data_IF_657787620243
#
_entry.id   IF_657787620243
#
_cell.length_a   1.000
_cell.length_b   1.000
_cell.length_c   1.000
_cell.angle_alpha   90.00
_cell.angle_beta   90.00
_cell.angle_gamma   90.00
#
_symmetry.space_group_name_H-M   'P 1'
#
loop_
_entity.id
_entity.type
_entity.pdbx_description
1 polymer ?
#
# COMPACT_ATOMS: atom_id res chain seq x y z
N UNK A 1 -48.13 -43.10 -25.04
CA UNK A 1 -47.00 -42.65 -23.95
C UNK A 1 -45.38 -43.45 -24.25
N UNK A 2 -44.54 -42.74 -25.13
CA UNK A 2 -43.25 -43.37 -25.33
C UNK A 2 -42.15 -42.57 -23.79
N UNK A 3 -41.01 -43.62 -23.42
CA UNK A 3 -40.20 -43.29 -22.48
C UNK A 3 -39.42 -42.80 -23.32
N UNK A 4 -38.82 -41.19 -23.17
CA UNK A 4 -37.58 -41.01 -24.03
C UNK A 4 -36.31 -41.53 -23.16
N UNK A 5 -35.39 -41.96 -23.99
CA UNK A 5 -34.18 -42.42 -23.04
C UNK A 5 -33.46 -41.31 -23.21
N UNK A 6 -32.77 -40.58 -21.88
CA UNK A 6 -31.85 -39.47 -21.71
C UNK A 6 -30.48 -40.47 -21.89
N UNK A 7 -29.69 -39.66 -22.94
CA UNK A 7 -28.30 -39.97 -23.50
C UNK A 7 -27.35 -39.47 -22.31
N UNK A 8 -27.07 -40.60 -21.58
CA UNK A 8 -25.65 -40.00 -20.50
C UNK A 8 -24.51 -38.62 -21.29
N UNK A 9 -24.73 -37.78 -20.99
CA UNK A 9 -23.37 -36.66 -21.41
C UNK A 9 -22.55 -37.02 -20.32
N UNK A 10 -21.34 -37.24 -21.05
CA UNK A 10 -19.77 -37.33 -20.46
C UNK A 10 -19.53 -38.68 -20.38
N UNK A 11 -18.82 -39.16 -21.63
CA UNK A 11 -17.71 -39.97 -22.03
C UNK A 11 -16.40 -39.19 -20.57
N UNK A 12 -15.50 -40.15 -20.63
CA UNK A 12 -14.49 -39.50 -19.51
C UNK A 12 -13.33 -38.75 -20.32
N UNK A 13 -13.54 -37.68 -19.66
CA UNK A 13 -13.01 -36.63 -20.25
C UNK A 13 -11.02 -37.03 -20.61
N UNK A 14 -10.29 -36.44 -21.47
CA UNK A 14 -8.98 -36.27 -21.53
C UNK A 14 -8.29 -36.47 -20.15
N UNK A 15 -7.15 -37.79 -19.82
CA UNK A 15 -6.71 -37.75 -18.81
C UNK A 15 -5.80 -36.80 -18.41
N UNK A 16 -5.73 -35.49 -17.93
CA UNK A 16 -5.64 -34.33 -17.90
C UNK A 16 -3.90 -34.81 -16.79
N UNK A 17 -2.98 -35.67 -17.29
CA UNK A 17 -1.87 -35.83 -16.37
C UNK A 17 -1.48 -34.32 -15.34
N UNK A 18 -1.49 -34.70 -14.13
CA UNK A 18 -1.60 -33.84 -13.35
C UNK A 18 -0.29 -33.34 -13.47
N UNK A 19 -0.23 -31.53 -13.37
CA UNK A 19 1.04 -30.65 -14.07
C UNK A 19 1.89 -31.56 -12.84
N UNK A 20 2.82 -31.60 -12.73
CA UNK A 20 4.20 -31.88 -11.68
C UNK A 20 3.61 -30.46 -10.63
N UNK A 21 3.30 -31.31 -9.59
CA UNK A 21 3.16 -29.64 -8.40
C UNK A 21 4.18 -29.37 -8.04
N UNK A 22 4.31 -28.15 -7.82
CA UNK A 22 5.56 -27.30 -7.87
C UNK A 22 5.92 -27.16 -6.53
N UNK A 23 7.43 -27.30 -6.44
CA UNK A 23 7.74 -27.35 -5.13
C UNK A 23 8.92 -26.49 -4.59
N UNK A 24 8.86 -26.44 -3.43
CA UNK A 24 10.04 -25.31 -3.10
C UNK A 24 11.54 -24.93 -3.45
N UNK A 25 12.05 -25.92 -3.73
CA UNK A 25 13.44 -26.94 -4.21
C UNK A 25 13.34 -26.03 -5.66
N UNK A 26 12.02 -25.83 -6.78
CA UNK A 26 12.31 -24.96 -7.96
C UNK A 26 12.65 -23.58 -8.12
N UNK A 27 12.07 -23.19 -6.65
CA UNK A 27 12.74 -21.56 -6.84
C UNK A 27 14.42 -21.32 -6.23
N UNK A 28 14.77 -20.24 -6.83
CA UNK A 28 16.37 -19.96 -6.37
C UNK A 28 16.49 -19.60 -4.99
N UNK A 29 17.27 -20.23 -4.53
CA UNK A 29 18.34 -20.36 -3.21
C UNK A 29 18.21 -19.36 -2.28
N UNK A 30 17.35 -19.40 -1.01
CA UNK A 30 17.19 -18.29 -0.28
C UNK A 30 15.93 -17.34 -0.76
N UNK A 31 14.94 -17.72 -1.66
CA UNK A 31 13.63 -17.77 -1.97
C UNK A 31 12.71 -17.31 -0.65
N UNK A 32 12.10 -16.70 -0.18
CA UNK A 32 11.12 -16.99 0.76
C UNK A 32 9.62 -16.70 0.63
N UNK A 33 8.95 -17.12 1.53
CA UNK A 33 7.60 -17.25 1.14
C UNK A 33 6.80 -16.47 2.42
N UNK A 34 5.84 -15.59 2.22
CA UNK A 34 5.41 -15.07 3.02
C UNK A 34 4.01 -14.66 3.08
N UNK A 35 3.59 -13.75 4.26
CA UNK A 35 2.36 -13.33 4.24
C UNK A 35 2.57 -12.08 4.60
N UNK A 36 1.54 -11.16 4.50
CA UNK A 36 0.95 -9.93 4.36
C UNK A 36 -0.16 -9.38 5.25
N UNK A 37 -0.21 -8.79 6.39
CA UNK A 37 -1.12 -7.58 6.91
C UNK A 37 -1.21 -5.94 6.77
N UNK A 38 -2.81 -5.71 7.58
CA UNK A 38 -1.91 -4.09 8.03
C UNK A 38 -2.84 -3.59 9.04
N UNK A 39 -1.80 -2.80 9.95
CA UNK A 39 -2.55 -2.64 11.14
C UNK A 39 -4.23 -2.38 11.15
N UNK A 40 -4.67 -1.42 10.59
CA UNK A 40 -6.04 -0.75 10.49
C UNK A 40 -7.01 -2.31 10.60
N UNK A 41 -6.19 -3.11 9.64
CA UNK A 41 -7.48 -4.25 8.94
C UNK A 41 -7.75 -5.10 10.57
N UNK A 42 -5.95 -5.65 11.59
CA UNK A 42 -5.86 -6.94 12.09
C UNK A 42 -5.73 -6.25 13.50
N UNK A 43 -5.56 -5.20 13.66
CA UNK A 43 -4.79 -5.03 15.26
C UNK A 43 -5.84 -4.68 16.15
N UNK A 44 -6.87 -3.70 15.35
CA UNK A 44 -7.62 -3.29 16.74
C UNK A 44 -7.25 -2.02 17.35
N UNK A 45 -7.67 -0.97 17.13
CA UNK A 45 -6.86 0.60 17.37
C UNK A 45 -7.72 0.84 18.33
N UNK A 46 -9.11 -0.06 19.01
CA UNK A 46 -9.51 0.62 20.45
C UNK A 46 -8.61 0.26 21.40
N UNK A 47 -7.41 -0.51 21.80
CA UNK A 47 -6.58 -1.04 22.23
C UNK A 47 -5.07 -0.17 22.36
N UNK A 48 -4.21 -0.51 23.43
CA UNK A 48 -3.23 0.27 23.62
C UNK A 48 -3.17 1.19 23.52
N UNK A 49 -3.40 2.29 23.72
CA UNK A 49 -3.78 4.13 23.93
C UNK A 49 -3.93 4.62 22.62
N UNK A 50 -4.12 3.86 20.92
CA UNK A 50 -3.91 4.09 19.82
C UNK A 50 -4.54 5.45 19.60
N UNK A 51 -4.36 6.11 19.26
CA UNK A 51 -5.01 8.02 18.82
C UNK A 51 -5.91 7.38 17.91
N UNK A 52 -6.92 8.50 17.29
CA UNK A 52 -8.14 8.31 16.39
C UNK A 52 -7.45 8.94 14.70
N UNK A 53 -7.60 7.70 13.76
CA UNK A 53 -7.22 8.14 12.43
C UNK A 53 -8.31 8.19 11.57
N UNK A 54 -8.23 9.06 10.57
CA UNK A 54 -9.17 9.20 9.60
C UNK A 54 -9.91 8.78 8.63
N UNK A 55 -9.40 7.17 8.67
CA UNK A 55 -10.38 5.54 8.34
C UNK A 55 -11.81 5.55 9.94
N UNK A 56 -11.01 5.88 11.16
CA UNK A 56 -11.99 6.00 12.30
C UNK A 56 -13.35 6.79 11.74
N UNK A 57 -12.59 8.54 11.05
CA UNK A 57 -13.41 9.39 10.87
C UNK A 57 -14.87 9.33 9.68
N UNK A 58 -13.42 8.36 8.37
CA UNK A 58 -14.44 8.02 7.17
C UNK A 58 -14.98 7.01 7.17
N UNK A 59 -15.12 5.96 7.96
CA UNK A 59 -15.98 4.92 8.63
C UNK A 59 -17.57 5.46 9.33
N UNK A 60 -16.78 6.25 10.18
CA UNK A 60 -17.63 6.96 11.39
C UNK A 60 -18.74 7.58 10.49
N UNK A 61 -18.51 8.12 8.85
CA UNK A 61 -19.13 9.37 8.11
C UNK A 61 -20.43 8.15 7.09
N UNK A 62 -21.49 8.20 7.36
CA UNK A 62 -22.99 7.71 6.76
C UNK A 62 -22.57 7.17 4.98
N UNK A 63 -22.63 6.14 4.64
CA UNK A 63 -22.22 5.74 3.09
C UNK A 63 -20.83 5.61 3.17
N UNK A 64 -20.12 5.96 3.95
CA UNK A 64 -18.29 5.59 3.47
C UNK A 64 -18.34 4.17 3.25
N UNK A 65 -18.64 3.30 4.29
CA UNK A 65 -18.31 1.98 4.53
C UNK A 65 -19.48 1.30 4.54
N UNK A 66 -19.86 0.19 3.94
CA UNK A 66 -20.20 -0.68 4.03
C UNK A 66 -21.12 -1.29 5.96
N UNK A 67 -22.55 -1.01 5.92
CA UNK A 67 -22.26 -1.49 7.34
C UNK A 67 -22.01 -0.21 8.54
N UNK A 68 -21.31 0.50 8.05
CA UNK A 68 -20.48 1.30 9.18
C UNK A 68 -19.35 0.86 9.82
N UNK A 69 -18.91 -0.53 8.89
CA UNK A 69 -17.85 -1.30 9.86
C UNK A 69 -16.35 -0.42 9.80
N UNK A 70 -15.55 -0.78 10.61
CA UNK A 70 -14.56 0.15 11.25
C UNK A 70 -13.75 -0.69 11.84
N UNK A 71 -12.27 -0.53 12.18
CA UNK A 71 -10.80 -0.68 12.79
C UNK A 71 -10.82 -1.43 14.44
N UNK A 72 -12.38 -0.73 14.97
CA UNK A 72 -11.94 -0.51 16.41
C UNK A 72 -11.79 -1.85 16.65
N UNK A 73 -12.18 -2.98 16.53
CA UNK A 73 -11.88 -4.18 17.10
C UNK A 73 -11.37 -5.15 15.70
N UNK A 74 -10.97 -5.47 14.74
CA UNK A 74 -10.86 -5.31 13.24
C UNK A 74 -10.55 -7.60 14.32
N UNK A 75 -9.51 -7.66 13.80
CA UNK A 75 -8.76 -9.18 14.05
C UNK A 75 -8.75 -9.21 15.53
N UNK A 76 -8.25 -8.52 16.64
CA UNK A 76 -8.20 -8.51 17.68
C UNK A 76 -6.19 -8.63 17.87
N UNK A 77 -5.92 -8.96 16.51
CA UNK A 77 -4.06 -8.93 16.64
C UNK A 77 -3.34 -8.44 17.91
N UNK A 78 -3.80 -7.15 17.98
CA UNK A 78 -3.38 -6.40 19.44
C UNK A 78 -3.12 -7.37 20.44
N UNK A 79 -4.23 -8.37 20.69
CA UNK A 79 -3.75 -8.99 21.59
C UNK A 79 -3.55 -10.98 21.04
N UNK A 80 -3.87 -10.81 20.30
CA UNK A 80 -3.98 -12.39 19.83
C UNK A 80 -2.95 -12.87 18.59
N UNK A 81 -1.78 -11.79 18.60
CA UNK A 81 -0.52 -11.99 17.40
C UNK A 81 0.25 -13.51 17.70
N UNK A 82 0.35 -13.80 19.25
CA UNK A 82 0.91 -15.04 19.49
C UNK A 82 0.30 -16.54 18.57
N UNK A 83 -0.80 -15.98 18.78
CA UNK A 83 -2.00 -17.37 18.17
C UNK A 83 -1.32 -17.27 16.45
N UNK A 84 -1.75 -16.04 16.24
CA UNK A 84 -1.68 -15.57 14.28
C UNK A 84 -0.04 -15.71 14.10
N UNK A 85 1.00 -15.75 14.82
CA UNK A 85 1.94 -15.78 14.70
C UNK A 85 2.71 -17.39 14.56
N UNK A 86 1.64 -17.87 15.66
CA UNK A 86 2.01 -19.45 15.77
C UNK A 86 1.40 -20.28 14.15
N UNK A 87 0.74 -19.54 13.51
CA UNK A 87 -0.42 -19.99 12.27
C UNK A 87 0.38 -19.61 10.89
N UNK A 88 1.60 -18.67 11.39
CA UNK A 88 2.16 -18.13 10.32
C UNK A 88 3.23 -19.13 10.08
N UNK A 89 4.23 -19.59 11.38
CA UNK A 89 4.88 -20.71 11.80
C UNK A 89 4.42 -21.86 11.24
N UNK A 90 3.40 -22.38 11.57
CA UNK A 90 2.94 -23.54 11.24
C UNK A 90 2.58 -24.03 9.81
N UNK A 91 2.31 -22.54 9.24
CA UNK A 91 2.13 -22.69 7.77
C UNK A 91 3.69 -22.50 6.92
N UNK A 92 4.35 -23.04 7.82
CA UNK A 92 6.01 -22.76 6.59
C UNK A 92 6.40 -21.69 6.59
N UNK A 93 5.72 -20.45 6.64
CA UNK A 93 6.32 -19.49 6.12
C UNK A 93 7.44 -18.56 6.77
N UNK A 94 8.44 -17.83 5.76
CA UNK A 94 9.55 -17.37 6.43
C UNK A 94 9.42 -15.97 6.43
N UNK A 95 8.95 -15.10 6.26
CA UNK A 95 8.81 -13.95 6.30
C UNK A 95 7.24 -13.56 6.53
N UNK A 96 7.10 -12.59 7.86
CA UNK A 96 5.46 -11.86 8.16
C UNK A 96 5.57 -10.35 7.78
N UNK A 97 5.06 -9.79 6.61
CA UNK A 97 5.07 -8.39 6.40
C UNK A 97 3.81 -7.89 7.09
N UNK A 98 4.18 -6.64 8.38
CA UNK A 98 3.70 -6.08 9.02
C UNK A 98 3.54 -5.14 8.54
N UNK A 99 2.56 -3.60 8.87
CA UNK A 99 2.38 -2.32 9.14
C UNK A 99 2.54 -2.43 10.50
N UNK A 100 2.82 -0.75 11.07
CA UNK A 100 2.73 -0.18 12.05
C UNK A 100 1.44 0.65 11.92
N UNK A 101 0.57 0.62 12.75
CA UNK A 101 0.16 2.14 13.27
C UNK A 101 0.95 3.14 13.60
N UNK A 102 0.78 4.33 13.14
CA UNK A 102 1.07 5.61 13.23
C UNK A 102 0.49 6.12 14.45
N UNK A 103 -1.07 6.22 14.54
CA UNK A 103 -1.92 6.75 15.67
C UNK A 103 -1.57 5.93 17.00
N UNK A 104 -1.24 4.31 16.46
CA UNK A 104 -0.64 4.07 18.24
C UNK A 104 0.09 4.26 18.62
N UNK A 105 1.35 4.57 17.64
CA UNK A 105 3.17 4.94 18.01
C UNK A 105 2.73 6.71 18.69
N UNK A 106 2.01 7.23 17.89
CA UNK A 106 2.28 8.85 18.28
C UNK A 106 0.40 8.68 17.88
N UNK A 107 0.15 9.11 18.90
CA UNK A 107 -1.55 8.99 19.33
C UNK A 107 -1.82 10.73 18.36
N UNK A 108 -1.24 11.93 18.46
CA UNK A 108 -1.80 13.06 17.88
C UNK A 108 -0.79 12.54 16.85
N UNK A 109 -0.16 12.09 16.18
CA UNK A 109 1.03 12.07 15.31
C UNK A 109 2.18 12.71 14.96
N UNK A 110 2.53 13.15 16.34
CA UNK A 110 3.28 13.86 17.14
C UNK A 110 3.32 14.03 18.04
N UNK A 111 4.33 14.45 18.91
CA UNK A 111 5.07 15.07 20.25
C UNK A 111 5.26 13.52 20.43
N UNK A 112 4.90 13.06 21.84
CA UNK A 112 4.66 12.14 22.86
C UNK A 112 4.70 11.14 22.86
N UNK A 113 5.51 10.04 22.15
CA UNK A 113 5.24 8.42 21.91
C UNK A 113 4.32 7.80 22.94
N UNK A 114 3.86 6.64 22.85
CA UNK A 114 2.60 6.20 23.44
C UNK A 114 3.41 4.82 23.70
N UNK A 115 3.79 4.68 25.02
CA UNK A 115 5.08 3.70 25.55
C UNK A 115 3.85 2.27 24.95
N UNK A 116 2.60 2.31 25.31
CA UNK A 116 1.85 1.21 25.38
C UNK A 116 2.03 0.67 23.91
N UNK A 117 2.15 1.35 23.11
CA UNK A 117 2.42 0.88 21.64
C UNK A 117 3.36 1.15 20.79
N UNK A 118 4.67 1.40 21.23
CA UNK A 118 6.06 0.66 21.24
C UNK A 118 5.99 -0.47 21.48
N UNK A 119 5.97 -0.80 22.98
CA UNK A 119 6.11 -2.28 23.73
C UNK A 119 5.39 -3.18 22.95
N UNK A 120 4.03 -2.99 22.47
CA UNK A 120 3.29 -3.59 21.25
C UNK A 120 4.27 -4.27 20.34
N UNK A 121 4.75 -3.47 19.56
CA UNK A 121 5.14 -3.77 18.45
C UNK A 121 7.08 -4.14 18.66
N UNK A 122 7.76 -4.19 19.46
CA UNK A 122 8.69 -4.60 20.36
C UNK A 122 8.55 -5.66 20.98
N UNK A 123 7.26 -6.11 21.24
CA UNK A 123 6.99 -7.37 21.26
C UNK A 123 6.56 -8.55 20.48
N UNK A 124 6.13 -8.09 19.19
CA UNK A 124 5.76 -8.34 17.83
C UNK A 124 6.78 -8.93 17.50
N UNK A 125 7.84 -8.34 17.35
CA UNK A 125 8.76 -8.21 16.84
C UNK A 125 9.95 -9.35 17.12
N UNK A 126 9.87 -9.55 18.32
CA UNK A 126 10.46 -10.15 19.43
C UNK A 126 9.36 -11.89 19.36
N UNK A 127 8.33 -11.82 19.34
CA UNK A 127 7.91 -13.17 19.16
C UNK A 127 7.83 -13.41 17.86
N UNK A 128 8.21 -12.71 16.61
CA UNK A 128 8.30 -13.68 15.16
C UNK A 128 9.52 -14.63 15.07
N UNK A 129 10.60 -13.15 15.74
CA UNK A 129 12.07 -14.03 15.30
C UNK A 129 12.38 -15.28 16.64
N UNK A 130 11.67 -15.37 17.88
CA UNK A 130 11.35 -16.52 18.31
C UNK A 130 11.13 -17.78 17.60
N UNK A 131 9.74 -17.68 16.54
CA UNK A 131 9.39 -18.19 15.74
C UNK A 131 10.09 -18.74 14.51
N UNK A 132 11.37 -17.93 14.34
CA UNK A 132 12.48 -17.74 13.29
C UNK A 132 11.42 -17.68 12.15
N UNK A 133 10.49 -16.39 12.01
CA UNK A 133 9.78 -15.52 10.92
C UNK A 133 10.47 -14.56 11.22
N UNK A 134 11.05 -13.92 9.75
CA UNK A 134 11.62 -12.52 9.47
C UNK A 134 10.85 -11.43 9.07
N UNK A 135 10.88 -10.31 10.45
CA UNK A 135 9.95 -9.19 10.70
C UNK A 135 9.98 -8.35 9.15
N UNK A 136 8.85 -8.23 8.53
CA UNK A 136 9.14 -7.03 7.18
C UNK A 136 8.55 -6.55 7.49
N UNK A 137 8.87 -4.82 7.74
CA UNK A 137 7.83 -3.44 8.52
C UNK A 137 7.62 -2.70 7.34
N UNK A 138 6.18 -2.66 6.85
CA UNK A 138 5.64 -1.30 6.41
C UNK A 138 5.37 -0.07 7.22
N UNK A 139 5.82 0.63 7.08
CA UNK A 139 5.72 2.06 8.29
C UNK A 139 4.12 2.99 8.04
N UNK A 140 3.61 2.61 7.28
CA UNK A 140 2.54 3.26 7.03
C UNK A 140 1.71 2.76 5.80
N UNK A 141 0.52 1.66 6.27
CA UNK A 141 -0.62 1.55 5.67
C UNK A 141 -2.30 2.16 5.39
N UNK A 142 -2.02 3.49 5.16
CA UNK A 142 -2.97 4.05 4.75
C UNK A 142 -4.10 4.56 5.95
N UNK A 143 -3.59 4.33 7.01
CA UNK A 143 -3.80 5.07 8.76
C UNK A 143 -3.06 6.58 8.65
N UNK A 144 -3.89 7.28 8.66
CA UNK A 144 -3.36 8.66 9.48
C UNK A 144 -3.85 9.51 10.34
N UNK A 145 -3.04 9.64 11.95
CA UNK A 145 -3.50 10.24 12.65
C UNK A 145 -4.51 11.13 12.69
N UNK A 146 -5.74 11.04 12.67
CA UNK A 146 -6.93 12.51 12.67
C UNK A 146 -6.13 13.77 12.92
N UNK A 147 -5.66 13.72 14.02
CA UNK A 147 -5.06 15.47 14.08
C UNK A 147 -3.90 15.65 13.34
N UNK A 148 -3.54 14.73 12.31
CA UNK A 148 -3.02 15.05 11.21
C UNK A 148 -3.47 15.47 9.76
N UNK A 149 -4.74 15.17 9.96
CA UNK A 149 -5.43 15.11 8.71
C UNK A 149 -6.08 16.17 8.72
N UNK A 150 -6.34 16.58 9.87
CA UNK A 150 -7.09 18.14 10.07
C UNK A 150 -6.00 18.98 9.63
N UNK A 151 -5.04 18.98 10.16
CA UNK A 151 -3.84 19.86 9.37
C UNK A 151 -3.49 19.77 7.83
N UNK A 152 -4.48 19.07 7.35
CA UNK A 152 -4.39 18.74 5.30
C UNK A 152 -3.63 17.44 5.24
N UNK A 153 -3.14 16.82 6.39
CA UNK A 153 -2.76 15.27 5.98
C UNK A 153 -1.57 15.09 4.55
N UNK A 154 -1.90 14.25 4.10
CA UNK A 154 -0.76 14.59 2.58
C UNK A 154 -1.12 15.41 1.82
N UNK A 155 -1.72 16.46 2.04
CA UNK A 155 -1.99 17.78 1.10
C UNK A 155 -1.19 18.56 1.91
N UNK A 156 -0.57 18.63 3.00
CA UNK A 156 0.43 19.39 3.53
C UNK A 156 1.48 18.70 3.68
N UNK A 157 2.67 20.55 2.96
CA UNK A 157 4.16 19.54 2.72
C UNK A 157 4.37 19.08 3.77
N UNK A 158 4.22 19.79 5.11
CA UNK A 158 4.77 18.91 7.03
C UNK A 158 4.85 17.70 7.09
N UNK A 159 3.59 17.18 6.29
CA UNK A 159 3.92 15.60 6.34
C UNK A 159 4.86 15.03 6.60
N UNK A 160 5.84 15.20 5.55
CA UNK A 160 7.39 14.41 5.04
C UNK A 160 8.07 14.49 6.66
N UNK A 161 8.05 15.71 7.00
CA UNK A 161 8.70 16.04 8.04
C UNK A 161 7.83 14.98 9.47
N UNK A 162 7.04 15.35 9.90
CA UNK A 162 5.92 14.16 10.66
C UNK A 162 6.47 13.00 10.54
N UNK A 163 6.24 12.13 8.96
CA UNK A 163 6.54 11.13 8.91
C UNK A 163 8.15 10.63 9.30
N UNK A 164 8.70 11.73 8.92
CA UNK A 164 10.14 11.16 8.90
C UNK A 164 10.58 11.36 11.20
N UNK A 165 9.52 12.22 11.36
CA UNK A 165 9.65 12.06 13.13
C UNK A 165 9.18 10.53 13.59
N UNK A 166 8.17 9.88 12.81
CA UNK A 166 7.19 8.76 13.31
C UNK A 166 8.07 7.47 13.16
N UNK A 167 9.28 7.53 11.52
CA UNK A 167 10.40 6.94 11.25
C UNK A 167 11.21 6.85 12.43
N UNK A 168 11.37 7.67 12.77
CA UNK A 168 12.39 7.86 13.58
C UNK A 168 11.87 7.60 15.54
N UNK A 169 11.44 7.60 15.49
CA UNK A 169 10.40 6.93 17.10
C UNK A 169 10.24 5.68 16.72
N UNK A 170 9.58 4.87 15.40
CA UNK A 170 9.27 3.56 15.76
C UNK A 170 10.77 2.50 14.82
N UNK A 171 11.56 2.83 14.24
CA UNK A 171 12.80 2.47 13.83
C UNK A 171 13.56 2.43 14.75
N UNK A 172 13.85 3.52 15.48
CA UNK A 172 14.58 3.74 16.51
C UNK A 172 14.10 2.75 17.75
N UNK A 173 12.99 2.07 18.00
CA UNK A 173 12.37 0.77 18.73
C UNK A 173 12.87 -0.62 18.58
N UNK A 174 12.69 -0.52 16.97
CA UNK A 174 12.73 -2.17 16.30
C UNK A 174 13.28 -2.32 15.39
N UNK A 175 13.86 -1.06 14.73
CA UNK A 175 14.82 -1.35 13.31
C UNK A 175 15.86 -2.68 13.37
N UNK A 176 16.63 -2.28 14.59
CA UNK A 176 17.68 -3.43 14.66
C UNK A 176 17.50 -4.87 14.34
N UNK A 177 16.39 -5.56 14.64
CA UNK A 177 15.76 -6.43 14.63
C UNK A 177 14.97 -6.46 13.64
N UNK A 178 14.31 -5.49 12.70
CA UNK A 178 13.60 -6.02 11.27
C UNK A 178 14.30 -6.50 10.40
N UNK A 179 13.63 -7.56 9.58
CA UNK A 179 15.06 -7.71 8.40
C UNK A 179 14.76 -7.17 6.98
N UNK A 180 13.67 -6.15 6.98
CA UNK A 180 13.41 -5.43 5.94
C UNK A 180 12.42 -4.72 5.65
N UNK A 181 11.88 -3.14 5.10
CA UNK A 181 11.20 -2.03 5.56
C UNK A 181 10.88 -1.63 4.25
N UNK A 182 9.82 -0.92 4.33
CA UNK A 182 9.27 -0.06 3.64
C UNK A 182 8.55 0.79 3.83
N UNK A 183 8.64 2.20 3.78
CA UNK A 183 8.09 3.45 3.99
C UNK A 183 6.65 3.13 4.40
N UNK A 184 6.05 3.54 2.90
CA UNK A 184 4.38 3.74 2.48
C UNK A 184 4.22 2.34 1.73
N UNK A 185 3.29 1.69 1.64
CA UNK A 185 2.51 0.89 1.29
C UNK A 185 1.59 1.48 -0.06
N UNK A 186 1.82 1.66 -1.58
CA UNK A 186 0.88 1.58 -2.63
C UNK A 186 0.72 3.36 -2.48
N UNK A 187 1.58 4.43 -2.85
CA UNK A 187 1.64 5.13 -2.80
C UNK A 187 0.30 6.07 -3.69
N UNK A 188 0.22 5.09 -4.70
CA UNK A 188 -1.09 5.67 -5.70
C UNK A 188 -2.15 5.46 -5.05
N UNK A 189 -2.80 4.64 -3.73
CA UNK A 189 -3.63 4.21 -3.32
C UNK A 189 -3.79 5.66 -2.28
N UNK A 190 -2.52 6.07 -1.81
CA UNK A 190 -2.80 7.03 -0.44
C UNK A 190 -2.76 8.52 -1.13
N UNK A 191 -2.20 8.01 -2.99
CA UNK A 191 -2.63 9.98 -3.46
C UNK A 191 -4.13 9.56 -4.26
N UNK A 192 -4.39 8.86 -5.15
CA UNK A 192 -5.10 8.55 -6.41
C UNK A 192 -6.55 8.41 -5.51
N UNK A 193 -6.58 7.47 -4.73
CA UNK A 193 -7.70 6.49 -3.90
C UNK A 193 -8.57 7.63 -3.12
N UNK A 194 -7.52 7.97 -2.20
CA UNK A 194 -7.96 8.97 -1.38
C UNK A 194 -8.55 10.35 -1.44
N UNK A 195 -7.83 10.79 -2.53
CA UNK A 195 -7.70 12.72 -2.82
C UNK A 195 -8.89 12.76 -4.38
N UNK A 196 -8.46 11.39 -5.36
CA UNK A 196 -9.15 11.53 -6.66
C UNK A 196 -10.62 11.04 -6.58
N UNK A 197 -10.47 9.88 -6.49
CA UNK A 197 -11.98 8.82 -6.52
C UNK A 197 -12.44 8.66 -5.34
N UNK A 198 -11.46 9.57 -3.93
CA UNK A 198 -12.50 9.55 -2.45
C UNK A 198 -13.36 7.90 -1.85
N UNK A 199 -12.58 7.45 -2.73
CA UNK A 199 -12.90 5.57 -2.38
C UNK A 199 -12.09 5.27 -0.97
N UNK A 200 -11.30 5.88 -0.79
CA UNK A 200 -10.40 5.89 0.71
C UNK A 200 -10.38 6.80 1.58
N UNK A 201 -9.78 6.71 3.19
CA UNK A 201 -10.39 8.13 3.81
C UNK A 201 -8.76 8.74 3.05
N UNK A 202 -9.35 10.40 3.25
CA UNK A 202 -10.52 11.01 3.97
C UNK A 202 -11.09 11.08 2.86
N UNK A 203 -11.76 10.59 1.76
CA UNK A 203 -12.81 10.49 0.68
C UNK A 203 -13.00 11.72 0.02
N UNK A 204 -11.77 12.58 -0.48
CA UNK A 204 -11.65 13.63 -1.25
C UNK A 204 -11.75 13.13 -2.38
N UNK A 205 -12.45 14.58 -3.29
CA UNK A 205 -12.92 14.48 -4.95
C UNK A 205 -11.66 15.41 -5.39
N UNK A 206 -10.48 16.13 -5.37
CA UNK A 206 -10.03 17.39 -5.58
C UNK A 206 -8.76 17.23 -5.96
N UNK A 207 -8.68 17.08 -7.89
CA UNK A 207 -7.38 16.99 -8.36
C UNK A 207 -6.14 17.96 -7.79
N UNK A 208 -6.26 18.97 -7.15
CA UNK A 208 -5.48 19.80 -6.75
C UNK A 208 -5.07 18.79 -5.08
N UNK A 209 -5.94 18.52 -4.20
CA UNK A 209 -5.47 17.96 -3.18
C UNK A 209 -4.72 16.62 -3.82
N UNK A 210 -4.96 15.48 -5.09
CA UNK A 210 -4.65 14.37 -5.50
C UNK A 210 -3.20 15.31 -5.68
N UNK A 211 -2.83 15.61 -6.66
CA UNK A 211 -1.45 16.24 -7.10
C UNK A 211 -0.46 16.36 -6.15
N UNK A 212 -0.79 17.20 -5.06
CA UNK A 212 0.24 17.11 -3.42
C UNK A 212 0.31 15.76 -2.85
N UNK A 213 -0.69 15.47 -2.78
CA UNK A 213 -0.61 14.10 -1.98
C UNK A 213 0.14 12.92 -3.22
N UNK A 214 0.25 12.98 -3.85
CA UNK A 214 1.03 12.35 -5.13
C UNK A 214 2.36 12.46 -4.96
N UNK A 215 2.62 14.14 -4.78
CA UNK A 215 4.01 14.13 -4.40
C UNK A 215 4.32 14.16 -3.13
N UNK A 216 3.37 14.36 -2.15
CA UNK A 216 4.13 14.58 -0.93
C UNK A 216 4.59 13.25 -0.12
N UNK A 217 3.92 12.42 -0.54
CA UNK A 217 3.90 10.65 -0.37
C UNK A 217 5.21 10.33 -0.79
N UNK A 218 5.46 10.58 -1.72
CA UNK A 218 7.71 10.14 -2.32
C UNK A 218 8.43 10.87 -1.79
N UNK A 219 7.55 12.12 -1.24
CA UNK A 219 8.68 13.32 -0.76
C UNK A 219 8.96 12.51 0.99
N UNK A 220 7.95 12.39 1.50
CA UNK A 220 7.75 11.51 2.76
C UNK A 220 8.37 9.72 2.75
N UNK A 221 8.27 9.68 1.72
CA UNK A 221 9.07 8.14 1.63
C UNK A 221 10.80 8.45 1.55
N UNK A 222 10.84 9.37 0.65
CA UNK A 222 12.47 9.76 0.71
C UNK A 222 12.79 10.12 2.23
N UNK A 223 12.16 10.73 2.57
CA UNK A 223 12.71 11.08 3.97
C UNK A 223 12.93 10.41 5.23
N UNK A 224 11.79 9.33 4.83
CA UNK A 224 11.73 8.04 6.00
C UNK A 224 12.73 6.98 5.41
N UNK A 225 13.25 6.97 4.42
CA UNK A 225 14.62 6.18 3.68
C UNK A 225 15.58 7.19 4.13
N UNK A 226 15.78 8.44 4.02
CA UNK A 226 16.98 8.92 5.19
C UNK A 226 17.30 8.60 6.53
N UNK A 227 16.22 8.85 7.10
CA UNK A 227 15.47 8.05 8.65
C UNK A 227 16.38 6.76 8.84
N UNK A 228 15.81 6.04 8.19
CA UNK A 228 16.33 4.63 8.85
C UNK A 228 17.95 4.26 8.46
N UNK A 229 18.32 4.65 6.94
CA UNK A 229 19.59 5.33 6.46
C UNK A 229 20.52 5.32 7.75
N UNK A 230 20.19 6.75 8.50
CA UNK A 230 20.61 7.19 9.65
C UNK A 230 20.81 6.47 10.48
N UNK A 231 19.94 5.77 11.11
CA UNK A 231 19.52 4.84 12.08
C UNK A 231 20.32 3.48 11.83
N UNK A 232 21.39 3.21 10.65
CA UNK A 232 21.98 2.48 9.83
C UNK A 232 21.18 1.29 9.54
N UNK A 233 20.28 1.29 9.43
CA UNK A 233 19.46 0.20 8.64
C UNK A 233 19.84 -0.08 7.31
N UNK A 234 19.45 -1.60 6.75
CA UNK A 234 19.78 -2.01 5.36
C UNK A 234 18.62 -2.51 4.82
N UNK A 235 18.80 -3.39 4.12
CA UNK A 235 17.49 -3.74 3.01
C UNK A 235 15.96 -2.85 3.04
N UNK A 236 16.19 -1.77 2.65
CA UNK A 236 15.07 -1.06 2.77
C UNK A 236 14.71 -0.70 0.95
N UNK A 237 13.03 -0.49 0.60
CA UNK A 237 12.52 -0.39 -0.44
C UNK A 237 11.22 0.14 -0.42
N UNK A 238 11.22 0.15 -1.62
CA UNK A 238 9.32 1.12 -1.98
C UNK A 238 8.31 -0.33 -2.02
N UNK A 239 7.27 -0.33 -1.71
CA UNK A 239 6.32 -1.20 -2.06
C UNK A 239 5.26 -0.18 -3.38
N UNK A 240 4.98 -0.40 -4.41
CA UNK A 240 3.93 -0.05 -5.51
C UNK A 240 2.82 -1.02 -5.98
N UNK A 241 1.90 -0.66 -6.26
CA UNK A 241 0.96 -1.54 -7.02
C UNK A 241 1.04 -1.25 -8.26
N UNK A 242 0.85 -2.30 -8.84
CA UNK A 242 1.20 -2.42 -10.46
C UNK A 242 -0.07 -2.58 -11.67
N UNK A 243 -0.54 -2.04 -12.50
CA UNK A 243 -1.85 -2.95 -13.22
C UNK A 243 -0.83 -2.71 -14.84
N UNK A 244 -1.24 -4.10 -15.17
CA UNK A 244 -0.85 -4.07 -16.90
C UNK A 244 -1.76 -3.02 -17.42
N UNK A 245 -1.84 -2.37 -18.29
CA UNK A 245 -2.55 -1.31 -18.97
C UNK A 245 -2.73 -1.61 -20.66
N UNK A 246 -3.08 -1.62 -21.23
CA UNK A 246 -3.59 -1.62 -22.86
C UNK A 246 -4.89 -0.82 -22.95
N UNK A 247 -4.80 -0.02 -24.51
CA UNK A 247 -5.64 0.48 -24.98
C UNK A 247 -6.59 -0.71 -25.26
N UNK A 248 -8.22 -0.45 -25.01
CA UNK A 248 -9.02 -1.09 -25.22
C UNK A 248 -9.46 -1.44 -27.05
N UNK A 249 -9.22 -0.46 -27.50
CA UNK A 249 -9.37 -0.61 -28.88
C UNK A 249 -8.21 0.43 -29.65
N UNK A 250 -7.73 -0.41 -31.16
CA UNK A 250 -6.37 0.53 -31.99
C UNK A 250 -6.69 1.74 -32.57
N UNK A 251 -7.24 2.17 -31.74
CA UNK A 251 -7.13 4.07 -31.93
C UNK A 251 -6.28 4.79 -31.44
N UNK A 252 -6.11 6.17 -31.90
CA UNK A 252 -5.32 6.96 -31.13
C UNK A 252 -5.66 7.76 -29.98
N UNK A 253 -6.96 7.93 -29.56
CA UNK A 253 -7.40 8.59 -28.76
C UNK A 253 -7.52 7.23 -27.46
N UNK A 254 -7.75 6.14 -27.72
CA UNK A 254 -7.88 4.53 -26.75
C UNK A 254 -6.12 4.90 -26.20
N UNK A 255 -4.90 4.41 -27.51
CA UNK A 255 -3.79 4.64 -26.47
C UNK A 255 -3.06 5.68 -25.76
N UNK A 256 -4.07 7.05 -26.32
CA UNK A 256 -3.12 8.39 -25.49
C UNK A 256 -4.10 8.23 -24.02
N UNK A 257 -5.09 7.64 -23.89
CA UNK A 257 -5.93 7.36 -22.67
C UNK A 257 -5.41 6.09 -21.84
N UNK A 258 -4.70 5.05 -22.22
CA UNK A 258 -4.41 4.24 -21.81
C UNK A 258 -2.66 4.84 -21.14
N UNK A 259 -2.59 5.73 -22.19
CA UNK A 259 -0.71 6.38 -21.49
C UNK A 259 -0.82 7.40 -20.63
N UNK A 260 -1.77 7.96 -20.23
CA UNK A 260 -2.68 9.22 -19.62
C UNK A 260 -2.51 7.78 -18.38
N UNK A 261 -3.56 6.86 -18.42
CA UNK A 261 -4.10 6.10 -16.82
C UNK A 261 -2.22 4.88 -16.63
N UNK A 262 -1.53 4.63 -17.54
CA UNK A 262 -0.07 4.24 -16.91
C UNK A 262 0.51 5.29 -16.61
N UNK A 263 0.89 6.58 -16.82
CA UNK A 263 1.27 7.31 -16.56
C UNK A 263 1.17 7.75 -15.26
N UNK A 264 -0.19 7.79 -14.42
CA UNK A 264 -1.03 8.57 -13.03
C UNK A 264 -1.04 6.81 -12.20
N UNK A 265 -0.53 5.91 -12.75
CA UNK A 265 -0.68 4.52 -11.64
C UNK A 265 0.64 4.23 -11.75
N UNK A 266 1.56 3.51 -12.95
CA UNK A 266 2.41 2.89 -12.95
C UNK A 266 3.33 3.56 -12.47
N UNK A 267 3.65 4.59 -13.50
CA UNK A 267 5.35 5.21 -13.72
C UNK A 267 5.28 6.71 -13.24
N UNK A 268 4.63 7.16 -12.56
CA UNK A 268 4.31 8.25 -11.99
C UNK A 268 5.74 7.84 -10.40
N UNK A 269 4.97 7.00 -9.87
CA UNK A 269 5.95 6.53 -8.96
C UNK A 269 7.50 6.09 -9.23
N UNK A 270 7.53 5.15 -9.89
CA UNK A 270 8.53 4.34 -10.50
C UNK A 270 9.38 6.05 -11.56
N UNK A 271 9.19 6.57 -12.03
CA UNK A 271 9.83 7.55 -12.18
C UNK A 271 10.46 8.75 -12.02
N UNK A 272 9.43 8.86 -10.46
CA UNK A 272 9.86 10.04 -9.25
C UNK A 272 11.04 9.42 -8.27
N UNK A 273 10.97 8.01 -8.21
CA UNK A 273 11.94 6.66 -7.14
C UNK A 273 13.08 6.82 -7.52
N UNK A 274 13.28 6.39 -9.20
CA UNK A 274 14.38 5.92 -10.14
C UNK A 274 14.98 7.30 -11.30
N UNK A 275 14.15 8.02 -11.52
CA UNK A 275 14.30 8.79 -12.80
C UNK A 275 14.62 10.06 -12.52
N UNK A 276 14.01 10.71 -11.33
CA UNK A 276 13.99 12.19 -10.75
C UNK A 276 12.90 13.23 -11.85
N UNK A 277 12.01 12.15 -12.43
CA UNK A 277 11.37 12.64 -12.95
C UNK A 277 9.88 12.32 -13.08
N UNK A 278 8.79 13.46 -13.29
CA UNK A 278 7.48 12.39 -13.90
C UNK A 278 7.21 13.08 -15.23
N UNK A 279 6.27 11.51 -15.48
CA UNK A 279 5.67 11.69 -17.15
C UNK A 279 5.05 12.54 -17.41
N UNK A 280 5.42 13.07 -18.49
CA UNK A 280 4.68 14.82 -18.78
C UNK A 280 2.82 13.95 -19.46
N UNK A 281 2.21 12.86 -19.49
CA UNK A 281 1.04 12.56 -19.78
C UNK A 281 0.79 12.15 -18.07
N UNK A 282 1.44 12.26 -17.40
CA UNK A 282 0.67 12.67 -16.13
C UNK A 282 0.81 14.44 -15.85
N UNK A 283 1.85 14.78 -15.92
CA UNK A 283 1.96 16.36 -15.73
C UNK A 283 1.15 17.04 -16.50
N UNK A 284 0.65 16.73 -18.01
CA UNK A 284 -0.82 17.30 -18.55
C UNK A 284 -1.90 17.86 -17.53
N UNK A 285 -1.85 16.99 -16.46
CA UNK A 285 -3.44 17.59 -15.06
C UNK A 285 -2.79 17.40 -14.48
N UNK A 286 -2.08 16.94 -13.44
CA UNK A 286 -1.16 17.06 -12.48
C UNK A 286 -0.57 18.39 -12.45
N UNK A 287 0.13 18.65 -13.44
CA UNK A 287 1.55 19.34 -13.12
C UNK A 287 1.09 21.08 -12.28
N UNK A 288 -0.28 21.64 -12.99
CA UNK A 288 -0.52 22.63 -12.57
C UNK A 288 -0.86 23.04 -11.14
N UNK A 289 -1.20 21.87 -10.35
CA UNK A 289 -1.15 21.59 -9.35
C UNK A 289 -0.05 21.28 -8.26
N UNK A 290 0.71 20.64 -9.05
CA UNK A 290 1.97 20.14 -7.96
C UNK A 290 2.43 21.51 -7.26
N UNK A 291 3.03 20.99 -5.78
CA UNK A 291 3.60 21.99 -4.91
C UNK A 291 4.61 22.96 -6.03
N UNK A 292 4.89 24.63 -5.44
CA UNK A 292 6.15 25.28 -5.82
C UNK A 292 7.15 24.41 -5.22
N UNK A 293 8.11 24.34 -6.42
CA UNK A 293 9.66 24.03 -6.33
C UNK A 293 9.44 22.11 -6.17
N UNK A 294 8.64 21.42 -6.34
CA UNK A 294 8.59 20.28 -6.60
C UNK A 294 9.64 19.36 -7.01
N UNK A 295 10.30 20.33 -8.25
CA UNK A 295 11.57 19.66 -8.85
C UNK A 295 12.65 19.35 -8.01
N UNK A 296 12.63 20.06 -6.79
CA UNK A 296 14.28 20.24 -6.27
C UNK A 296 13.59 19.05 -4.91
N UNK A 297 12.67 18.39 -4.91
CA UNK A 297 12.66 17.24 -4.08
C UNK A 297 13.51 15.79 -4.51
N UNK A 298 13.58 15.59 -6.01
CA UNK A 298 13.80 14.63 -6.20
C UNK A 298 15.38 14.34 -5.83
N UNK A 299 16.11 14.90 -5.04
CA UNK A 299 16.83 14.44 -4.54
C UNK A 299 16.80 13.60 -3.28
N UNK A 300 15.94 14.45 -2.90
CA UNK A 300 15.29 13.19 -1.73
C UNK A 300 14.29 11.96 -1.69
N UNK A 301 13.58 12.28 -3.18
CA UNK A 301 12.10 11.11 -3.33
C UNK A 301 13.21 9.95 -3.84
N UNK A 302 14.01 10.15 -4.51
CA UNK A 302 14.85 9.42 -4.93
C UNK A 302 16.28 8.74 -4.75
N UNK A 303 16.28 8.35 -3.03
CA UNK A 303 16.96 7.46 -2.57
C UNK A 303 17.23 6.33 -2.99
N UNK A 304 18.59 5.97 -3.04
CA UNK A 304 19.23 4.55 -2.88
C UNK A 304 18.20 3.67 -2.24
N UNK A 305 17.20 2.68 -2.79
CA UNK A 305 16.61 1.70 -2.60
C UNK A 305 17.43 0.18 -2.85
N UNK A 306 17.52 -1.09 -1.85
CA UNK A 306 17.85 -2.28 -1.79
C UNK A 306 17.06 -3.06 -2.89
N UNK A 307 15.55 -2.94 -2.90
CA UNK A 307 14.27 -3.91 -3.53
C UNK A 307 13.04 -3.12 -4.06
N UNK A 308 12.57 -3.18 -4.79
CA UNK A 308 11.17 -2.68 -4.91
C UNK A 308 10.08 -3.96 -4.57
N UNK A 309 8.80 -3.82 -3.83
CA UNK A 309 7.98 -4.68 -3.60
C UNK A 309 7.22 -4.28 -4.97
N UNK A 310 6.33 -5.31 -5.48
CA UNK A 310 5.25 -5.74 -6.91
C UNK A 310 4.01 -6.05 -6.10
N UNK A 311 2.84 -5.50 -5.77
CA UNK A 311 1.72 -5.56 -5.74
C UNK A 311 0.95 -5.74 -6.84
N UNK A 312 0.26 -6.51 -6.98
CA UNK A 312 -0.11 -6.49 -8.49
C UNK A 312 -1.47 -7.96 -9.03
N UNK A 313 -2.86 -7.44 -8.99
CA UNK A 313 -4.14 -7.85 -8.61
C UNK A 313 -4.55 -8.02 -10.08
N UNK A 314 -4.48 -7.18 -11.26
CA UNK A 314 -5.44 -7.26 -12.22
C UNK A 314 -4.92 -6.11 -13.92
N UNK A 315 -5.26 -6.37 -14.64
CA UNK A 315 -4.91 -5.45 -15.83
C UNK A 315 -6.10 -4.57 -15.96
N UNK A 316 -5.78 -3.65 -17.06
CA UNK A 316 -6.84 -2.80 -17.81
C UNK A 316 -7.00 -2.66 -18.71
N UNK A 317 -8.31 -2.69 -19.84
CA UNK A 317 -8.28 -1.93 -20.75
C UNK A 317 -8.45 -0.97 -21.08
N UNK A 318 -8.45 0.38 -21.41
CA UNK A 318 -8.76 1.60 -21.25
C UNK A 318 -9.81 2.31 -22.72
N UNK A 319 -10.38 2.42 -22.74
CA UNK A 319 -11.23 3.39 -23.64
C UNK A 319 -11.16 4.79 -23.95
N UNK A 320 -11.15 5.29 -25.19
CA UNK A 320 -11.08 6.53 -25.37
C UNK A 320 -11.57 7.47 -24.34
N UNK A 321 -10.63 8.43 -23.87
CA UNK A 321 -11.24 9.54 -22.80
C UNK A 321 -12.76 9.93 -23.63
N UNK A 322 -13.12 10.27 -22.16
CA UNK A 322 -14.68 11.11 -21.77
C UNK A 322 -14.69 11.80 -21.11
N UNK A 323 -13.97 13.30 -21.69
CA UNK A 323 -14.21 14.34 -20.74
C UNK A 323 -13.23 14.59 -20.38
N UNK A 324 -12.81 16.09 -19.32
CA UNK A 324 -11.49 16.22 -19.57
C UNK A 324 -10.99 15.31 -18.63
N UNK A 325 -8.84 15.79 -18.71
CA UNK A 325 -8.28 14.98 -18.43
C UNK A 325 -8.74 14.45 -16.57
N UNK A 326 -8.26 13.67 -16.08
CA UNK A 326 -7.93 12.12 -16.57
C UNK A 326 -9.05 11.38 -18.09
N UNK A 327 -10.36 11.51 -17.79
CA UNK A 327 -11.48 11.12 -18.66
C UNK A 327 -11.52 10.30 -19.40
N UNK A 328 -10.45 8.84 -18.64
CA UNK A 328 -10.42 7.70 -19.68
C UNK A 328 -11.78 6.70 -18.66
N UNK A 329 -12.34 5.87 -20.40
CA UNK A 329 -13.11 4.95 -19.93
C UNK A 329 -12.17 3.73 -19.80
N UNK A 330 -12.73 3.41 -18.82
CA UNK A 330 -12.38 1.86 -18.42
C UNK A 330 -13.18 0.70 -18.85
N UNK A 331 -13.01 -0.01 -19.91
CA UNK A 331 -13.58 -1.10 -19.98
C UNK A 331 -13.35 -2.32 -19.43
N UNK A 332 -14.24 -3.01 -19.00
CA UNK A 332 -14.70 -4.03 -18.49
C UNK A 332 -14.39 -5.33 -19.60
N UNK A 333 -13.32 -6.05 -20.11
CA UNK A 333 -13.22 -6.95 -21.06
C UNK A 333 -13.22 -8.61 -20.55
N UNK A 334 -13.74 -9.47 -20.78
CA UNK A 334 -13.25 -10.74 -20.45
C UNK A 334 -12.17 -11.00 -20.68
N UNK A 335 -11.42 -11.63 -18.97
CA UNK A 335 -9.84 -12.20 -18.78
C UNK A 335 -10.36 -13.24 -19.61
N UNK A 336 -8.62 -13.22 -20.27
CA UNK A 336 -8.46 -14.20 -21.30
C UNK A 336 -8.44 -15.69 -20.72
#
# INVERSE_FOLDING_TARGET
>A
GHPGRRRPLHGPGPNLKAKPMFKRSDLPDGFLFGTATSSYQIEGHALGGAGRTHWDDFAATPGNVLGAEDGARACEHYTRYPEDLDLIRDGGFDTYRFSTSWARVLPEGRGTPNPEGLDFYDRLVDAMLERGIKPAATLYHWELPSALADLGGWRNRDIAGWFADFTEVIMGRIGDRVWSAAPINEPWCVGWLSHFVGAHAPGLRDIRATARAMHHVLFAHGRAIETMRGLGMKNLGAVCNFEYVAPAEDTPEARHAAEIYDACYNRFFLSGLFHRTYPEAALEGLGPHLPTGWQDDFDTIAQPLDWIGVNYYTRKLIGAAKGPWPGQAEVEGPLP
#
